data_IF_336480482469
#
_entry.id   IF_336480482469
#
_cell.length_a   1.000
_cell.length_b   1.000
_cell.length_c   1.000
_cell.angle_alpha   90.00
_cell.angle_beta   90.00
_cell.angle_gamma   90.00
#
_symmetry.space_group_name_H-M   'P 1'
#
loop_
_entity.id
_entity.type
_entity.pdbx_description
1 polymer ?
#
# COMPACT_ATOMS: atom_id res chain seq x y z
N UNK A 1 9.04 -8.65 -6.23
CA UNK A 1 10.14 -9.64 -5.81
C UNK A 1 9.23 -10.99 -5.06
N UNK A 2 10.07 -12.19 -4.53
CA UNK A 2 9.67 -13.35 -5.00
C UNK A 2 8.49 -13.78 -3.76
N UNK A 3 8.33 -13.31 -2.55
CA UNK A 3 7.05 -12.91 -1.73
C UNK A 3 5.97 -12.31 -2.30
N UNK A 4 6.31 -11.11 -3.41
CA UNK A 4 4.66 -10.90 -3.94
C UNK A 4 4.08 -11.43 -4.73
N UNK A 5 5.27 -12.30 -5.87
CA UNK A 5 4.85 -13.54 -6.40
C UNK A 5 4.22 -14.50 -5.98
N UNK A 6 4.73 -15.07 -4.80
CA UNK A 6 3.88 -16.15 -3.99
C UNK A 6 2.65 -15.76 -3.74
N UNK A 7 2.12 -14.41 -2.86
CA UNK A 7 0.96 -13.65 -2.97
C UNK A 7 -0.11 -14.11 -4.09
N UNK A 8 0.76 -13.15 -5.00
CA UNK A 8 0.21 -13.47 -6.45
C UNK A 8 -0.83 -14.80 -6.79
N UNK A 9 0.53 -15.85 -6.38
CA UNK A 9 -0.02 -16.98 -7.12
C UNK A 9 -1.21 -18.08 -5.90
N UNK A 10 -1.21 -17.63 -4.59
CA UNK A 10 -2.07 -17.86 -4.04
C UNK A 10 -3.62 -17.10 -4.28
N UNK A 11 -3.78 -15.95 -4.28
CA UNK A 11 -4.86 -15.20 -4.75
C UNK A 11 -5.50 -15.90 -6.25
N UNK A 12 -4.52 -16.22 -6.99
CA UNK A 12 -5.51 -16.35 -8.38
C UNK A 12 -5.45 -18.04 -8.25
N UNK A 13 -5.02 -18.87 -7.18
CA UNK A 13 -5.06 -20.02 -7.26
C UNK A 13 -6.44 -19.85 -6.13
N UNK A 14 -7.12 -19.43 -5.35
CA UNK A 14 -8.02 -19.32 -4.07
C UNK A 14 -9.03 -18.85 -4.78
N UNK A 15 -8.90 -17.61 -6.27
CA UNK A 15 -10.08 -17.28 -6.60
C UNK A 15 -10.31 -16.11 -5.97
N UNK A 16 -9.49 -15.41 -5.15
CA UNK A 16 -10.09 -14.40 -3.87
C UNK A 16 -8.71 -13.32 -4.08
N UNK A 17 -9.71 -11.98 -4.03
CA UNK A 17 -8.46 -10.52 -3.73
C UNK A 17 -7.97 -10.54 -2.93
N UNK A 18 -6.79 -10.33 -2.88
CA UNK A 18 -5.53 -10.07 -1.45
C UNK A 18 -5.23 -9.23 -1.65
N UNK A 19 -5.31 -8.45 -0.58
CA UNK A 19 -4.26 -7.08 -0.47
C UNK A 19 -3.40 -7.24 0.78
N UNK A 20 -2.21 -7.23 1.11
CA UNK A 20 -1.16 -7.63 1.74
C UNK A 20 -0.09 -6.43 1.64
N UNK A 21 0.25 -5.83 3.00
CA UNK A 21 1.26 -4.66 3.38
C UNK A 21 2.74 -5.39 3.25
N UNK A 22 3.09 -4.86 2.57
CA UNK A 22 5.13 -5.49 2.84
C UNK A 22 5.93 -4.06 2.84
N UNK A 23 7.24 -4.19 2.64
CA UNK A 23 8.15 -3.37 2.82
C UNK A 23 8.90 -3.87 1.58
N UNK A 24 9.28 -2.89 0.73
CA UNK A 24 9.61 -2.18 -0.91
C UNK A 24 11.00 -1.49 -0.84
N UNK A 25 12.10 -2.12 -1.67
CA UNK A 25 13.66 -1.10 -1.23
C UNK A 25 12.45 -0.10 -2.11
N UNK A 26 13.32 1.42 -1.43
CA UNK A 26 12.57 2.60 -2.43
C UNK A 26 14.34 2.69 -3.06
N UNK A 27 14.11 3.34 -4.42
CA UNK A 27 14.93 4.33 -5.26
C UNK A 27 14.93 5.57 -4.83
N UNK A 28 14.33 6.23 -3.80
CA UNK A 28 14.42 7.47 -3.51
C UNK A 28 15.46 8.12 -2.58
N UNK A 29 16.02 8.91 -2.91
CA UNK A 29 16.70 9.66 -1.63
C UNK A 29 16.40 10.00 -0.59
N UNK A 30 16.81 9.87 0.75
CA UNK A 30 17.95 9.14 0.59
C UNK A 30 17.94 8.04 0.73
N UNK A 31 19.17 7.33 -0.08
CA UNK A 31 19.37 6.07 -0.05
C UNK A 31 19.22 5.21 0.95
N UNK A 32 18.76 3.87 0.67
CA UNK A 32 18.38 2.94 2.15
C UNK A 32 17.18 3.07 3.15
N UNK A 33 16.39 3.53 2.16
CA UNK A 33 14.90 3.82 3.02
C UNK A 33 14.04 2.76 1.81
N UNK A 34 12.85 2.32 2.65
CA UNK A 34 11.59 1.65 2.09
C UNK A 34 10.63 2.36 1.92
N UNK A 35 9.67 1.78 0.96
CA UNK A 35 8.45 2.05 1.01
C UNK A 35 7.34 0.74 2.13
N UNK A 36 6.59 1.58 2.58
CA UNK A 36 5.46 0.60 3.32
C UNK A 36 4.51 0.64 2.38
N UNK A 37 4.34 -0.47 1.76
CA UNK A 37 3.90 -0.58 0.11
C UNK A 37 2.44 -1.41 0.41
N UNK A 38 0.97 -1.71 0.15
CA UNK A 38 -0.15 -2.53 0.04
C UNK A 38 -0.03 -3.27 -1.31
N UNK A 39 0.12 -4.29 -1.47
CA UNK A 39 -0.21 -4.88 -2.58
C UNK A 39 -1.61 -5.37 -3.00
N UNK A 40 -2.53 -5.00 -4.12
CA UNK A 40 -3.68 -6.07 -3.79
C UNK A 40 -3.70 -6.76 -5.69
N UNK A 41 -4.26 -8.05 -5.49
CA UNK A 41 -4.00 -9.06 -6.17
C UNK A 41 -5.45 -9.72 -6.51
N UNK A 42 -5.14 -10.89 -7.35
CA UNK A 42 -6.44 -11.12 -7.84
C UNK A 42 -7.17 -10.82 -8.87
N UNK A 43 -8.46 -12.53 -8.56
CA UNK A 43 -9.33 -12.02 -9.94
C UNK A 43 -9.43 -10.22 -10.80
N UNK A 44 -9.04 -10.29 -12.16
CA UNK A 44 -9.07 -8.15 -12.26
C UNK A 44 -8.59 -7.74 -11.78
N UNK A 45 -7.71 -8.21 -10.45
CA UNK A 45 -7.15 -6.83 -9.88
C UNK A 45 -5.83 -6.78 -9.71
N UNK A 46 -5.09 -5.69 -10.12
CA UNK A 46 -3.73 -6.04 -10.00
C UNK A 46 -2.89 -3.99 -9.07
N UNK A 47 -2.75 -3.78 -7.91
CA UNK A 47 -2.70 -2.51 -8.03
C UNK A 47 -1.41 -2.76 -6.53
N UNK A 48 -1.04 -1.04 -6.57
CA UNK A 48 -0.10 -1.53 -5.33
C UNK A 48 -0.38 0.58 -4.78
N UNK A 49 -0.11 0.66 -3.41
CA UNK A 49 -0.23 1.72 -3.24
C UNK A 49 1.26 1.83 -2.05
N UNK A 50 1.76 2.93 -2.03
CA UNK A 50 2.77 3.29 -1.50
C UNK A 50 2.36 4.14 0.39
N UNK A 51 2.28 3.94 0.81
CA UNK A 51 1.75 4.70 2.19
C UNK A 51 2.45 5.93 2.38
N UNK A 52 1.35 6.76 2.22
CA UNK A 52 1.34 8.64 1.85
C UNK A 52 1.98 9.27 3.33
N UNK A 53 1.01 9.20 4.25
CA UNK A 53 0.81 9.39 5.70
C UNK A 53 2.21 9.19 6.58
N UNK A 54 3.50 9.38 6.70
CA UNK A 54 4.55 8.74 7.78
C UNK A 54 4.37 9.48 8.94
N UNK A 55 4.87 8.55 9.85
CA UNK A 55 4.25 8.35 11.34
C UNK A 55 5.93 9.08 11.82
N UNK A 56 5.55 10.59 11.63
CA UNK A 56 7.14 11.40 12.82
C UNK A 56 6.28 12.46 13.88
N UNK A 57 5.98 11.64 14.98
CA UNK A 57 5.36 12.00 16.20
C UNK A 57 5.95 11.56 17.31
N UNK A 58 5.54 11.87 18.73
CA UNK A 58 5.98 11.08 19.61
C UNK A 58 7.02 10.61 20.24
N UNK A 59 8.51 11.37 19.46
CA UNK A 59 9.62 10.84 19.29
C UNK A 59 10.09 9.82 18.53
N UNK A 60 9.03 9.22 17.91
CA UNK A 60 9.56 8.23 16.61
C UNK A 60 9.11 8.99 14.89
N UNK A 61 10.25 8.34 14.41
CA UNK A 61 10.37 9.16 12.86
C UNK A 61 10.43 8.04 11.60
N UNK A 62 9.27 7.63 11.23
CA UNK A 62 9.37 6.64 10.36
C UNK A 62 9.48 7.27 8.77
N UNK A 63 9.83 8.75 8.90
CA UNK A 63 10.67 8.63 7.88
C UNK A 63 12.01 8.53 7.65
N UNK A 64 12.52 8.30 8.61
CA UNK A 64 14.09 8.15 8.48
C UNK A 64 14.61 6.49 8.16
N UNK A 65 13.59 5.86 7.84
CA UNK A 65 13.63 4.54 7.06
C UNK A 65 12.85 4.46 6.31
N UNK A 66 11.69 5.16 6.32
CA UNK A 66 10.74 5.00 5.24
C UNK A 66 10.59 6.15 4.06
N UNK A 67 10.49 5.79 2.96
CA UNK A 67 10.14 6.85 1.98
C UNK A 67 8.78 6.97 1.42
N UNK A 68 7.98 7.97 1.40
CA UNK A 68 6.40 8.14 1.35
C UNK A 68 5.87 8.00 -0.08
N UNK A 69 4.71 7.59 -0.09
CA UNK A 69 3.87 7.66 -1.47
C UNK A 69 3.34 8.75 -1.65
N UNK A 70 2.94 8.69 -2.87
CA UNK A 70 2.31 10.15 -3.50
C UNK A 70 0.52 9.74 -4.10
N UNK A 71 0.19 8.66 -4.54
CA UNK A 71 -0.96 8.39 -5.37
C UNK A 71 -1.44 7.71 -4.12
N UNK A 72 -3.11 7.92 -4.38
CA UNK A 72 -3.95 7.12 -3.36
C UNK A 72 -4.35 6.28 -4.14
N UNK A 73 -5.18 4.95 -4.57
CA UNK A 73 -5.10 3.77 -5.15
C UNK A 73 -6.68 3.05 -4.29
N UNK A 74 -7.00 2.92 -5.79
CA UNK A 74 -8.63 2.30 -5.92
C UNK A 74 -9.01 1.08 -6.30
N UNK A 75 -9.26 0.16 -6.28
CA UNK A 75 -9.60 -1.37 -6.65
C UNK A 75 -11.11 -1.46 -7.11
N UNK A 76 -11.00 -2.21 -8.10
CA UNK A 76 -12.76 -2.76 -8.39
C UNK A 76 -12.67 -4.08 -7.88
N UNK A 77 -13.64 -4.45 -6.54
CA UNK A 77 -13.51 -5.65 -6.03
C UNK A 77 -15.29 -6.77 -6.76
N UNK A 78 -15.62 -7.40 -7.39
CA UNK A 78 -16.74 -7.70 -7.82
C UNK A 78 -18.32 -6.33 -7.97
N UNK A 79 -17.15 -5.73 -8.47
CA UNK A 79 -18.53 -4.24 -8.56
C UNK A 79 -18.31 -3.50 -7.17
N UNK A 80 -17.51 -3.93 -6.05
CA UNK A 80 -17.41 -2.90 -4.89
C UNK A 80 -16.02 -1.51 -5.34
N UNK A 81 -16.01 -0.72 -5.46
CA UNK A 81 -15.34 0.59 -5.14
C UNK A 81 -14.60 0.42 -3.79
N UNK A 82 -13.15 0.10 -3.59
CA UNK A 82 -12.39 0.24 -2.62
C UNK A 82 -11.10 0.86 -3.11
N UNK A 83 -11.00 1.69 -1.72
CA UNK A 83 -9.84 2.41 -1.20
C UNK A 83 -8.78 1.95 -0.96
N UNK A 84 -8.04 2.13 -0.77
CA UNK A 84 -6.68 1.52 -0.43
C UNK A 84 -6.05 2.49 0.61
N UNK A 85 -5.68 2.34 2.00
CA UNK A 85 -4.68 3.10 3.02
C UNK A 85 -4.04 2.21 3.67
N UNK A 86 -3.06 3.00 4.63
CA UNK A 86 -2.94 2.21 5.59
C UNK A 86 -2.08 2.77 6.75
N UNK A 87 -2.61 2.09 7.92
CA UNK A 87 -2.40 2.42 9.33
C UNK A 87 -2.82 4.28 9.46
N UNK A 88 -1.52 4.72 9.24
CA UNK A 88 -1.56 6.12 10.06
C UNK A 88 -2.24 7.56 9.09
N UNK A 89 -2.67 6.59 7.70
CA UNK A 89 -3.58 7.16 6.37
C UNK A 89 -5.27 7.88 7.38
N UNK A 90 -5.57 6.86 8.36
CA UNK A 90 -6.92 6.91 8.72
C UNK A 90 -7.09 8.51 9.44
N UNK A 91 -5.89 9.33 9.69
CA UNK A 91 -5.64 10.37 10.44
C UNK A 91 -6.22 11.72 9.68
N UNK A 92 -6.18 10.90 8.08
CA UNK A 92 -6.10 12.16 7.26
C UNK A 92 -7.10 11.92 6.46
N UNK A 93 -8.33 12.88 6.69
CA UNK A 93 -9.63 12.54 6.22
C UNK A 93 -9.58 13.34 5.01
N UNK A 94 -9.12 14.09 4.19
CA UNK A 94 -8.93 14.64 3.05
C UNK A 94 -8.69 13.55 2.26
N UNK A 95 -7.68 12.24 2.51
CA UNK A 95 -7.44 11.42 1.69
C UNK A 95 -8.79 10.13 1.28
N UNK A 96 -9.99 10.59 2.62
CA UNK A 96 -10.92 9.69 2.68
C UNK A 96 -12.03 10.27 1.67
N UNK A 97 -12.10 11.61 1.36
CA UNK A 97 -12.69 12.52 0.07
C UNK A 97 -11.98 12.19 -0.89
N UNK A 98 -11.08 12.40 -1.05
CA UNK A 98 -10.36 12.01 -2.53
C UNK A 98 -10.53 10.46 -3.12
N UNK A 99 -10.19 9.58 -2.09
CA UNK A 99 -11.18 7.86 -2.84
C UNK A 99 -12.57 7.59 -2.40
N UNK A 100 -13.21 8.67 -2.40
CA UNK A 100 -14.76 8.65 -2.73
C UNK A 100 -15.81 8.92 -4.48
#
# INVERSE_FOLDING_TARGET
>A
GPWATSVRGIAARAGIVVVAGMFVPSSEEPAGRVTNTLIATGPGVEARYDKIHLYDAFGFTESKTVAPGREPAVIEVDGVTVGLTLCYDIRFPEQYVELA
#
